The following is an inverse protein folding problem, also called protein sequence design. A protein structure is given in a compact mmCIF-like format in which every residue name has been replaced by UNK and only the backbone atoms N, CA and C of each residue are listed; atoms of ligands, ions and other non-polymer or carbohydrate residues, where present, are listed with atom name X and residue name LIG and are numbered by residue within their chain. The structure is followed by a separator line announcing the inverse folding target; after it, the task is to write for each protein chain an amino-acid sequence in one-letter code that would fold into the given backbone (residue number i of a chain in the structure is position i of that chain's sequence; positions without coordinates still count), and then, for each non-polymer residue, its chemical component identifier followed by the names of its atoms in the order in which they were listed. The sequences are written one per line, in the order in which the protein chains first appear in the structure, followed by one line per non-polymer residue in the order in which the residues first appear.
data_IF_782700466201
#
_entry.id   IF_782700466201
#
_cell.length_a   1.000
_cell.length_b   1.000
_cell.length_c   1.000
_cell.angle_alpha   90.00
_cell.angle_beta   90.00
_cell.angle_gamma   90.00
#
_symmetry.space_group_name_H-M   'P 1'
#
loop_
_entity.id
_entity.type
_entity.pdbx_description
1 polymer ?
#
# COMPACT_ATOMS: atom_id res chain seq x y z
N UNK A 1 19.17 26.28 -2.76
CA UNK A 1 19.25 24.57 -3.07
C UNK A 1 17.98 23.88 -2.51
N UNK A 2 17.27 23.12 -4.11
CA UNK A 2 16.04 22.48 -3.44
C UNK A 2 16.87 21.34 -2.74
N UNK A 3 16.12 21.65 -1.29
CA UNK A 3 16.07 20.44 -0.39
C UNK A 3 15.18 19.28 -1.44
N UNK A 4 15.43 18.01 -1.71
CA UNK A 4 15.37 17.55 -1.95
C UNK A 4 15.09 16.35 -0.60
N UNK A 5 13.95 16.69 -0.14
CA UNK A 5 13.18 15.89 0.99
C UNK A 5 13.17 14.21 0.81
N UNK A 6 13.79 14.01 1.08
CA UNK A 6 14.47 12.19 1.39
C UNK A 6 12.81 11.99 1.04
N UNK A 7 12.13 11.53 0.23
CA UNK A 7 10.61 11.37 0.56
C UNK A 7 10.33 9.71 0.55
N UNK A 8 10.64 9.63 2.21
CA UNK A 8 10.74 7.95 2.53
C UNK A 8 9.06 7.52 2.54
N UNK A 9 9.09 6.29 2.11
CA UNK A 9 8.10 5.43 1.72
C UNK A 9 8.38 4.53 3.00
N UNK A 10 7.00 4.26 3.64
CA UNK A 10 6.93 3.09 4.69
C UNK A 10 5.68 2.28 4.32
N UNK A 11 5.80 1.15 4.41
CA UNK A 11 5.05 0.37 4.56
C UNK A 11 3.85 0.05 5.22
N UNK A 12 2.72 0.27 4.71
CA UNK A 12 1.51 0.36 6.11
C UNK A 12 0.53 -1.17 5.43
N UNK A 13 0.62 -1.85 4.72
CA UNK A 13 -0.18 -3.19 4.70
C UNK A 13 0.29 -3.89 3.29
N UNK A 14 -0.18 -4.95 4.00
CA UNK A 14 0.77 -5.84 2.48
C UNK A 14 -0.13 -7.45 2.91
N UNK A 15 -0.52 -8.01 1.90
CA UNK A 15 -1.87 -8.80 1.44
C UNK A 15 -1.51 -9.35 -0.23
N UNK A 16 -3.12 -9.60 -0.56
CA UNK A 16 -3.38 -10.49 -1.46
C UNK A 16 -2.87 -9.37 -2.44
N UNK A 17 -3.08 -9.52 -3.96
CA UNK A 17 -3.06 -8.59 -4.99
C UNK A 17 -4.24 -8.05 -5.02
N UNK A 18 -5.59 -7.97 -4.80
CA UNK A 18 -6.83 -7.96 -4.73
C UNK A 18 -6.95 -7.17 -3.24
N UNK A 19 -6.60 -7.57 -2.11
CA UNK A 19 -6.74 -6.63 -1.39
C UNK A 19 -5.42 -5.02 -1.26
N UNK A 20 -4.15 -5.32 -1.28
CA UNK A 20 -3.76 -3.78 -1.86
C UNK A 20 -4.20 -2.69 -2.79
N UNK A 21 -4.56 -3.55 -3.92
CA UNK A 21 -5.34 -2.70 -5.13
C UNK A 21 -6.54 -1.86 -4.20
N UNK A 22 -7.25 -2.77 -3.26
CA UNK A 22 -8.22 -2.45 -2.59
C UNK A 22 -7.88 -1.30 -1.38
N UNK A 23 -6.97 -1.29 -0.92
CA UNK A 23 -6.48 -0.89 0.38
C UNK A 23 -5.64 0.75 0.10
N UNK A 24 -4.95 0.54 -1.55
CA UNK A 24 -4.58 1.49 -2.38
C UNK A 24 -5.85 2.91 -2.71
N UNK A 25 -6.76 2.01 -3.33
CA UNK A 25 -7.66 2.73 -3.42
C UNK A 25 -8.58 3.23 -2.03
N UNK A 26 -8.84 2.57 -1.33
CA UNK A 26 -9.10 3.46 0.07
C UNK A 26 -8.41 4.75 0.68
N UNK A 27 -7.17 4.44 0.32
CA UNK A 27 -5.87 5.57 1.28
C UNK A 27 -6.00 7.10 -0.25
N UNK A 28 -6.02 6.79 -1.52
CA UNK A 28 -6.10 7.70 -2.46
C UNK A 28 -7.39 8.58 -2.16
N UNK A 29 -8.84 7.49 -2.06
CA UNK A 29 -9.86 8.45 -1.80
C UNK A 29 -9.77 9.36 -0.53
N UNK A 30 -9.18 8.90 0.48
CA UNK A 30 -8.77 10.22 1.69
C UNK A 30 -7.65 10.75 1.49
N UNK A 31 -6.89 10.90 0.14
CA UNK A 31 -5.81 12.07 -0.58
C UNK A 31 -4.95 11.75 0.09
N UNK A 32 -4.36 10.36 0.62
CA UNK A 32 -3.66 10.00 0.81
C UNK A 32 -2.43 9.28 -0.04
N UNK A 33 -1.40 9.63 -1.30
CA UNK A 33 -0.74 8.83 -2.18
C UNK A 33 -0.50 7.88 -1.80
N UNK A 34 -0.32 6.65 -2.76
CA UNK A 34 0.05 5.31 -2.11
C UNK A 34 0.75 4.87 -3.15
N UNK A 35 2.05 4.03 -3.22
CA UNK A 35 2.15 3.21 -4.28
C UNK A 35 2.21 1.69 -4.03
N UNK A 36 1.85 0.56 -5.02
CA UNK A 36 2.08 -0.72 -4.89
C UNK A 36 3.65 -1.31 -5.32
N UNK A 37 4.03 -2.08 -4.27
CA UNK A 37 5.30 -2.32 -4.46
C UNK A 37 5.36 -4.49 -5.00
N UNK A 38 5.69 -4.53 -5.93
CA UNK A 38 4.98 -5.93 -5.96
C UNK A 38 6.68 -6.90 -5.79
N UNK A 39 6.43 -7.85 -4.52
CA UNK A 39 7.47 -8.54 -4.42
C UNK A 39 8.72 -9.32 -4.95
N UNK A 40 8.05 -9.35 -6.76
CA UNK A 40 8.85 -9.90 -7.61
C UNK A 40 8.64 -9.75 -8.84
N UNK A 41 9.26 -9.03 -10.02
CA UNK A 41 9.11 -8.93 -11.02
C UNK A 41 8.90 -9.90 -11.94
N UNK A 42 8.78 -11.25 -11.49
CA UNK A 42 7.98 -12.35 -12.09
C UNK A 42 6.10 -12.80 -11.98
N UNK A 43 5.86 -11.79 -10.99
CA UNK A 43 4.22 -11.50 -11.03
C UNK A 43 3.21 -10.95 -12.45
N UNK A 44 4.00 -10.17 -13.38
CA UNK A 44 3.60 -9.77 -14.52
C UNK A 44 3.04 -11.09 -15.45
N UNK A 45 3.85 -12.11 -15.74
CA UNK A 45 3.97 -13.23 -16.49
C UNK A 45 3.55 -14.14 -15.94
N UNK A 46 2.81 -14.45 -14.80
CA UNK A 46 2.41 -16.03 -14.19
C UNK A 46 1.03 -16.28 -14.53
N UNK A 47 0.31 -17.41 -14.97
CA UNK A 47 -0.75 -17.24 -15.44
C UNK A 47 -1.59 -17.22 -14.34
N UNK A 48 -1.08 -17.33 -13.18
CA UNK A 48 -2.18 -16.97 -11.87
C UNK A 48 -1.46 -16.23 -11.14
N UNK A 49 -1.54 -15.18 -10.37
CA UNK A 49 -1.04 -14.61 -9.19
C UNK A 49 -1.47 -15.44 -7.60
N UNK A 50 -0.58 -16.52 -8.23
CA UNK A 50 -1.25 -17.44 -6.77
C UNK A 50 -0.11 -17.07 -6.01
N UNK A 51 0.07 -16.81 -4.28
CA UNK A 51 0.55 -16.77 -3.50
C UNK A 51 1.42 -15.64 -3.42
N UNK A 52 2.07 -14.64 -4.45
CA UNK A 52 2.20 -13.36 -3.97
C UNK A 52 2.25 -12.12 -3.25
N UNK A 53 2.58 -11.51 -2.06
CA UNK A 53 1.94 -10.86 -1.33
C UNK A 53 2.56 -9.81 -2.24
N UNK A 54 1.34 -8.63 -2.21
CA UNK A 54 1.70 -7.29 -2.71
C UNK A 54 1.86 -6.03 -1.57
N UNK A 55 3.06 -5.31 -0.92
CA UNK A 55 3.25 -4.33 -0.42
C UNK A 55 2.09 -2.89 -0.54
N UNK A 56 1.74 -2.44 -0.12
CA UNK A 56 1.01 -0.88 -0.02
C UNK A 56 2.55 0.28 1.29
N UNK A 57 2.77 1.16 0.18
CA UNK A 57 3.78 2.27 0.77
C UNK A 57 3.35 3.25 0.46
N UNK A 58 2.95 4.01 1.39
CA UNK A 58 2.92 5.51 2.09
C UNK A 58 4.13 6.49 1.78
N UNK A 59 3.96 7.81 1.86
CA UNK A 59 4.85 8.78 2.21
C UNK A 59 4.82 8.52 4.23
N UNK A 60 6.16 8.76 4.55
CA UNK A 60 5.99 8.45 6.11
C UNK A 60 5.35 9.68 6.68
N UNK A 61 5.51 10.81 6.07
CA UNK A 61 4.74 11.75 6.85
C UNK A 61 2.89 11.35 6.92
N UNK A 62 3.16 10.83 6.28
CA UNK A 62 1.19 10.11 5.91
C UNK A 62 0.80 8.96 6.72
N UNK A 63 2.13 8.37 7.65
CA UNK A 63 1.71 6.95 7.66
C UNK A 63 0.71 7.09 9.11
N UNK A 64 0.52 7.50 9.78
CA UNK A 64 -0.12 7.43 10.96
C UNK A 64 -1.68 7.43 10.75
N UNK A 65 -2.49 8.44 9.79
CA UNK A 65 -3.26 8.87 9.14
C UNK A 65 -3.51 7.36 8.53
N UNK A 66 -2.40 7.34 7.59
CA UNK A 66 -3.02 5.45 6.56
C UNK A 66 -3.23 4.47 7.41
N UNK A 67 -2.72 3.80 8.13
CA UNK A 67 -2.50 3.25 9.69
C UNK A 67 -4.44 2.96 10.11
N UNK A 68 -4.64 4.22 10.37
CA UNK A 68 -5.86 4.39 11.16
C UNK A 68 -7.26 3.95 10.42
N UNK A 69 -7.03 4.05 9.06
CA UNK A 69 -7.93 3.86 7.45
C UNK A 69 -7.99 2.35 7.71
N UNK A 70 -6.63 1.97 7.76
CA UNK A 70 -6.39 0.80 7.43
C UNK A 70 -6.47 -0.16 8.20
N UNK A 71 -6.90 -0.15 9.48
CA UNK A 71 -6.94 -0.45 10.99
C UNK A 71 -8.35 -0.70 11.03
N UNK A 72 -9.00 0.52 10.73
CA UNK A 72 -10.82 0.52 11.10
C UNK A 72 -10.71 -0.26 9.66
N UNK A 73 -10.80 -0.07 8.82
CA UNK A 73 -11.22 -1.40 7.87
C UNK A 73 -10.93 -3.21 8.18
N UNK A 74 -9.76 -3.43 9.11
CA UNK A 74 -10.06 -4.82 9.63
C UNK A 74 -11.13 -4.72 10.83
N UNK A 75 -11.45 -4.04 11.79
CA UNK A 75 -12.42 -4.26 12.91
C UNK A 75 -13.37 -4.35 12.06
N UNK A 76 -13.70 -3.53 10.48
CA UNK A 76 -15.13 -3.96 10.02
C UNK A 76 -15.47 -4.64 9.15
N UNK A 77 -14.45 -5.94 9.13
CA UNK A 77 -14.00 -7.09 8.76
C UNK A 77 -14.59 -8.21 9.81
N UNK A 78 -14.19 -7.75 10.94
CA UNK A 78 -14.74 -8.73 12.06
C UNK A 78 -16.01 -8.98 12.57
#
# INVERSE_FOLDING_TARGET
MKEDKDTRVVEVFTGSPWEAEFIKGLLESNGIESILKDGGGLAALAPYYIGQEIAVLVNEDDYENAMEIVRNREKANE
#
